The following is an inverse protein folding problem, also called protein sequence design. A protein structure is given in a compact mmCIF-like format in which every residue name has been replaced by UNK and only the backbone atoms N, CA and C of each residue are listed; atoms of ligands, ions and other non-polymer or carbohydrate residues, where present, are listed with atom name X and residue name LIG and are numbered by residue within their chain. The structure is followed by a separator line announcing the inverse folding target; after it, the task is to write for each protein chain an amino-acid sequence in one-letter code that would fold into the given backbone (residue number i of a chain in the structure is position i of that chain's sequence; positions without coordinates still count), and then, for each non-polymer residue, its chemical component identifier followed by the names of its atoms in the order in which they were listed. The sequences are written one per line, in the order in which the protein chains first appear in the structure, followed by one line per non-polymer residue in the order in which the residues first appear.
data_IF_691677069945
#
_entry.id   IF_691677069945
#
_cell.length_a   1.000
_cell.length_b   1.000
_cell.length_c   1.000
_cell.angle_alpha   90.00
_cell.angle_beta   90.00
_cell.angle_gamma   90.00
#
_symmetry.space_group_name_H-M   'P 1'
#
loop_
_entity.id
_entity.type
_entity.pdbx_description
1 polymer ?
#
# COMPACT_ATOMS: atom_id res chain seq x y z
N UNK A 1 -11.41 -9.96 19.44
CA UNK A 1 -10.64 -9.03 18.64
C UNK A 1 -10.95 -8.34 17.81
N UNK A 2 -11.74 -8.70 16.85
CA UNK A 2 -12.19 -8.15 15.53
C UNK A 2 -13.07 -6.76 15.68
N UNK A 3 -14.17 -6.73 16.82
CA UNK A 3 -14.79 -5.47 17.60
C UNK A 3 -13.82 -3.88 17.53
N UNK A 4 -12.63 -4.84 18.14
CA UNK A 4 -11.52 -3.68 18.56
C UNK A 4 -11.01 -3.21 17.01
N UNK A 5 -11.10 -3.84 15.66
CA UNK A 5 -10.49 -3.22 14.51
C UNK A 5 -11.10 -2.88 13.76
N UNK A 6 -11.02 -1.89 13.07
CA UNK A 6 -12.06 -1.02 11.97
C UNK A 6 -11.04 -1.22 10.83
N UNK A 7 -11.36 -0.92 9.40
CA UNK A 7 -10.70 -1.12 8.11
C UNK A 7 -10.90 0.52 7.70
N UNK A 8 -9.52 1.28 7.49
CA UNK A 8 -9.84 2.50 6.65
C UNK A 8 -9.04 2.37 4.82
N UNK A 9 -10.40 2.09 3.90
CA UNK A 9 -9.68 1.68 2.62
C UNK A 9 -9.61 3.14 1.97
N UNK A 10 -8.58 3.21 1.29
CA UNK A 10 -7.55 4.17 0.49
C UNK A 10 -7.75 4.09 -0.90
N UNK A 11 -8.42 4.45 -1.38
CA UNK A 11 -8.18 4.49 -2.94
C UNK A 11 -8.82 3.29 -3.77
N UNK A 12 -8.85 2.89 -4.86
CA UNK A 12 -8.66 1.98 -5.87
C UNK A 12 -8.00 0.68 -5.20
N UNK A 13 -7.30 0.96 -4.79
CA UNK A 13 -6.27 -0.61 -4.39
C UNK A 13 -6.49 -1.13 -3.13
N UNK A 14 -6.65 -0.01 -2.30
CA UNK A 14 -7.16 0.06 -0.79
C UNK A 14 -8.73 -0.73 -0.27
N UNK A 15 -9.66 0.19 -1.21
CA UNK A 15 -10.67 -0.08 -1.36
C UNK A 15 -10.66 -1.90 -1.88
N UNK A 16 -10.35 -2.55 -2.90
CA UNK A 16 -10.16 -3.64 -3.51
C UNK A 16 -9.65 -4.84 -2.35
N UNK A 17 -8.92 -4.28 -0.86
CA UNK A 17 -8.32 -4.62 -0.14
C UNK A 17 -9.55 -5.30 0.82
N UNK A 18 -9.74 -3.80 1.32
CA UNK A 18 -11.13 -3.60 2.22
C UNK A 18 -12.31 -4.19 2.02
N UNK A 19 -12.61 -4.96 0.76
CA UNK A 19 -13.38 -5.58 0.13
C UNK A 19 -13.92 -6.89 0.76
N UNK A 20 -12.08 -7.53 0.59
CA UNK A 20 -11.98 -8.76 1.72
C UNK A 20 -11.97 -8.72 2.95
N UNK A 21 -11.69 -7.20 3.72
CA UNK A 21 -12.33 -7.72 5.41
C UNK A 21 -13.29 -7.00 5.42
N UNK A 22 -14.27 -6.60 4.87
CA UNK A 22 -15.70 -6.25 5.15
C UNK A 22 -16.36 -7.92 4.57
N UNK A 23 -16.10 -8.20 3.56
CA UNK A 23 -16.71 -9.66 4.18
C UNK A 23 -16.61 -10.34 4.82
N UNK A 24 -15.38 -10.26 5.94
CA UNK A 24 -15.15 -11.35 7.05
C UNK A 24 -16.00 -10.68 8.23
N UNK A 25 -16.66 -9.36 8.18
CA UNK A 25 -17.74 -8.69 8.91
C UNK A 25 -16.85 -7.95 9.63
N UNK A 26 -15.62 -7.04 9.46
CA UNK A 26 -15.06 -5.64 9.35
C UNK A 26 -15.87 -4.77 9.18
N UNK A 27 -15.65 -3.38 9.91
CA UNK A 27 -16.34 -1.80 9.38
C UNK A 27 -15.42 -1.47 9.10
N UNK A 28 -15.86 -1.27 7.43
CA UNK A 28 -14.78 -0.43 6.86
C UNK A 28 -15.54 0.82 6.20
N UNK A 29 -14.68 1.82 6.33
CA UNK A 29 -14.51 3.10 4.78
C UNK A 29 -14.11 3.00 4.23
N UNK A 30 -14.29 3.50 3.08
CA UNK A 30 -13.99 3.17 1.72
C UNK A 30 -13.78 4.86 1.62
N UNK A 31 -12.62 5.23 0.85
CA UNK A 31 -12.07 6.59 0.63
C UNK A 31 -11.53 7.24 -0.47
N UNK A 32 -11.86 7.58 -1.36
CA UNK A 32 -11.91 7.85 -2.83
C UNK A 32 -11.70 9.09 -3.20
N UNK A 33 -10.61 9.91 -4.78
CA UNK A 33 -10.92 10.86 -5.23
C UNK A 33 -11.60 10.75 -6.58
N UNK A 34 -12.01 9.39 -6.75
CA UNK A 34 -13.19 8.60 -7.84
C UNK A 34 -14.18 8.47 -7.59
N UNK A 35 -15.34 9.04 -8.00
CA UNK A 35 -16.49 8.75 -7.47
C UNK A 35 -17.28 7.23 -8.88
N UNK A 36 -16.58 7.16 -9.14
CA UNK A 36 -16.79 6.01 -10.50
C UNK A 36 -16.08 4.71 -10.01
N UNK A 37 -14.64 4.98 -9.34
CA UNK A 37 -14.00 3.57 -8.58
C UNK A 37 -14.98 3.53 -7.38
N UNK A 38 -15.03 4.56 -6.55
CA UNK A 38 -15.70 4.20 -5.30
C UNK A 38 -17.49 3.50 -5.57
N UNK A 39 -17.95 3.84 -6.33
CA UNK A 39 -19.18 3.62 -7.19
C UNK A 39 -19.27 1.46 -7.38
N UNK A 40 -17.99 1.46 -8.08
CA UNK A 40 -17.59 0.18 -8.24
C UNK A 40 -17.74 -0.72 -7.38
N UNK A 41 -17.31 -0.45 -5.65
CA UNK A 41 -17.23 -1.18 -4.42
C UNK A 41 -18.63 -1.52 -4.14
N UNK A 42 -18.76 -2.47 -3.58
CA UNK A 42 -20.01 -3.01 -2.95
C UNK A 42 -19.99 -3.03 -1.61
N UNK A 43 -18.93 -1.37 -0.82
CA UNK A 43 -19.66 -1.09 0.29
C UNK A 43 -20.65 -0.23 1.03
N UNK A 44 -20.68 -0.32 2.56
CA UNK A 44 -21.31 -0.13 3.14
C UNK A 44 -21.12 1.28 3.32
N UNK A 45 -19.67 2.14 3.70
CA UNK A 45 -19.79 3.47 4.46
C UNK A 45 -18.40 3.65 3.30
N UNK A 46 -19.19 4.67 2.50
CA UNK A 46 -18.15 5.33 1.53
C UNK A 46 -18.20 6.58 1.50
N UNK A 47 -17.03 7.50 1.39
CA UNK A 47 -16.79 8.72 1.42
C UNK A 47 -16.07 9.15 -0.02
N UNK A 48 -16.70 10.34 -0.26
CA UNK A 48 -15.62 10.47 -1.94
C UNK A 48 -15.26 11.98 -1.09
N UNK A 49 -14.30 12.27 -2.08
CA UNK A 49 -13.87 13.42 -1.34
C UNK A 49 -13.65 14.67 -2.81
N UNK A 50 -14.76 15.84 -1.89
CA UNK A 50 -15.33 16.94 -3.03
C UNK A 50 -14.65 17.32 -3.84
N UNK A 51 -15.19 17.87 -4.75
CA UNK A 51 -14.57 18.59 -6.28
C UNK A 51 -12.95 17.27 -6.52
N UNK A 52 -13.04 16.57 -6.48
CA UNK A 52 -12.00 15.34 -7.02
C UNK A 52 -12.46 14.42 -8.11
N UNK A 53 -11.65 14.55 -9.05
CA UNK A 53 -12.27 13.39 -10.65
C UNK A 53 -11.21 12.57 -10.76
N UNK A 54 -10.97 12.20 -9.64
CA UNK A 54 -9.90 10.81 -9.96
C UNK A 54 -8.29 11.85 -9.22
N UNK A 55 -7.32 11.02 -9.12
CA UNK A 55 -6.02 11.27 -8.80
C UNK A 55 -5.02 11.43 -9.87
N UNK A 56 -4.59 10.71 -11.10
CA UNK A 56 -4.28 10.48 -11.96
C UNK A 56 -2.38 10.19 -11.22
N UNK A 57 -2.30 9.39 -10.31
CA UNK A 57 -0.90 9.48 -9.54
C UNK A 57 -0.50 10.75 -8.96
N UNK A 58 -0.88 11.67 -9.14
CA UNK A 58 -0.47 13.35 -8.59
C UNK A 58 -0.86 13.28 -7.24
N UNK A 59 0.03 12.93 -5.72
CA UNK A 59 -0.14 12.51 -4.80
C UNK A 59 -0.53 14.27 -4.07
N UNK A 60 0.64 15.10 -4.85
CA UNK A 60 0.28 16.87 -4.48
C UNK A 60 -1.09 17.76 -4.74
N UNK A 61 -1.85 17.11 -6.04
CA UNK A 61 -2.63 17.69 -5.96
C UNK A 61 -3.99 16.77 -5.06
N UNK A 62 -3.92 15.48 -4.72
CA UNK A 62 -4.63 15.04 -3.54
C UNK A 62 -4.32 15.69 -2.06
N UNK A 63 -3.41 16.10 -2.05
CA UNK A 63 -3.34 16.45 -0.48
C UNK A 63 -3.23 17.98 -0.78
N UNK A 64 -3.95 18.77 -1.59
CA UNK A 64 -4.16 20.06 -1.86
C UNK A 64 -5.71 20.07 -2.15
N UNK A 65 -6.17 19.25 -2.47
CA UNK A 65 -8.08 19.04 -2.66
C UNK A 65 -8.47 18.90 -1.15
N UNK A 66 -7.40 17.82 -0.37
CA UNK A 66 -7.79 17.29 1.20
C UNK A 66 -7.44 18.11 2.21
N UNK A 67 -6.34 19.01 1.94
CA UNK A 67 -6.47 20.54 2.95
C UNK A 67 -7.52 20.79 3.54
N UNK A 68 -8.01 21.52 2.56
CA UNK A 68 -9.52 22.41 2.78
C UNK A 68 -10.49 21.08 3.57
N UNK A 69 -10.33 20.37 3.59
CA UNK A 69 -11.80 18.99 3.86
C UNK A 69 -11.36 18.03 5.26
N UNK A 70 -10.12 18.10 5.36
CA UNK A 70 -9.05 17.32 5.87
C UNK A 70 -9.83 16.83 7.39
N UNK A 71 -10.42 18.04 8.22
CA UNK A 71 -11.23 18.10 9.05
C UNK A 71 -12.44 16.84 9.39
N UNK A 72 -13.52 17.47 8.50
CA UNK A 72 -14.82 16.86 8.07
C UNK A 72 -14.46 15.37 7.37
N UNK A 73 -13.45 15.23 6.98
CA UNK A 73 -13.49 13.80 6.48
C UNK A 73 -13.11 13.34 7.39
N UNK A 74 -11.94 13.58 8.15
CA UNK A 74 -11.69 12.57 9.21
C UNK A 74 -12.23 12.44 10.50
N UNK A 75 -13.09 13.50 11.03
CA UNK A 75 -14.64 13.56 11.47
C UNK A 75 -15.34 12.34 11.32
N UNK A 76 -16.19 12.35 9.70
CA UNK A 76 -16.62 11.42 9.40
C UNK A 76 -16.02 9.91 9.70
N UNK A 77 -15.10 9.89 8.95
CA UNK A 77 -14.27 8.46 9.30
C UNK A 77 -14.05 8.22 10.60
N UNK A 78 -13.74 8.97 12.38
CA UNK A 78 -14.02 8.78 13.34
C UNK A 78 -15.11 8.37 13.92
N UNK A 79 -16.34 8.93 13.32
CA UNK A 79 -17.58 8.62 13.80
C UNK A 79 -18.09 7.21 13.20
N UNK A 80 -17.65 7.07 12.19
CA UNK A 80 -17.34 5.75 11.82
C UNK A 80 -17.00 4.15 12.40
N UNK A 81 -15.34 5.14 12.39
CA UNK A 81 -14.33 3.75 12.99
C UNK A 81 -14.21 4.27 14.07
N UNK A 82 -15.30 3.89 15.09
CA UNK A 82 -14.89 3.88 16.97
C UNK A 82 -13.82 2.82 17.40
N UNK A 83 -13.29 1.69 16.45
CA UNK A 83 -12.38 1.11 17.01
C UNK A 83 -10.50 1.54 17.59
N UNK A 84 -10.00 0.64 18.24
CA UNK A 84 -8.66 1.58 19.03
C UNK A 84 -7.45 1.17 17.62
N UNK A 85 -7.89 0.21 16.79
CA UNK A 85 -6.95 -0.50 15.82
C UNK A 85 -7.66 -0.02 14.37
N UNK A 86 -6.65 0.84 13.87
CA UNK A 86 -7.48 1.27 12.56
C UNK A 86 -6.67 0.02 11.22
N UNK A 87 -6.89 -0.64 10.43
CA UNK A 87 -6.22 -1.37 9.62
C UNK A 87 -6.43 -0.38 8.14
N UNK A 88 -5.47 0.20 7.81
CA UNK A 88 -4.66 1.35 6.50
C UNK A 88 -4.36 0.75 5.45
N UNK A 89 -5.47 0.23 4.49
CA UNK A 89 -5.37 -0.58 3.44
C UNK A 89 -5.08 0.86 2.16
N UNK A 90 -3.97 0.63 1.28
CA UNK A 90 -4.05 1.58 0.25
C UNK A 90 -2.71 1.25 -0.86
N UNK A 91 -2.70 1.34 -1.60
CA UNK A 91 -1.55 1.37 -2.79
C UNK A 91 0.03 2.64 -2.53
N UNK A 92 0.92 2.19 -2.49
CA UNK A 92 1.96 2.80 -2.46
C UNK A 92 2.29 4.32 -3.46
N UNK A 93 2.10 3.40 -4.63
CA UNK A 93 2.06 3.79 -6.25
C UNK A 93 1.18 4.71 -6.64
N UNK A 94 -0.36 4.60 -6.28
CA UNK A 94 -1.30 5.10 -6.46
C UNK A 94 -1.35 6.92 -6.51
N UNK A 95 -2.21 7.53 -6.86
CA UNK A 95 -2.91 8.97 -6.00
C UNK A 95 -3.46 8.83 -5.08
N UNK A 96 -4.78 8.43 -4.95
CA UNK A 96 -5.56 9.00 -3.61
C UNK A 96 -5.14 8.24 -2.88
N UNK A 97 -4.94 6.88 -2.84
CA UNK A 97 -4.08 6.16 -1.36
C UNK A 97 -2.59 6.76 -0.99
N UNK A 98 -1.93 6.79 -2.07
CA UNK A 98 -1.04 7.51 -1.52
C UNK A 98 -0.47 9.07 -0.77
N UNK A 99 -1.41 9.55 -1.34
CA UNK A 99 -1.50 11.00 -0.62
C UNK A 99 -2.53 11.24 0.72
N UNK A 100 -3.74 10.28 0.51
CA UNK A 100 -3.96 10.47 1.55
C UNK A 100 -3.86 9.45 2.88
N UNK A 101 -3.11 8.81 2.79
CA UNK A 101 -2.53 7.91 3.79
C UNK A 101 -2.04 8.32 4.90
N UNK A 102 -0.78 8.96 4.65
CA UNK A 102 -0.21 9.83 5.33
C UNK A 102 -0.78 10.96 6.64
N UNK A 103 -1.53 11.79 6.10
CA UNK A 103 -1.78 12.59 6.67
C UNK A 103 -2.96 12.01 7.69
N UNK A 104 -3.85 10.86 7.27
CA UNK A 104 -5.21 10.31 7.79
C UNK A 104 -4.60 9.15 9.12
N UNK A 105 -3.25 8.70 8.59
CA UNK A 105 -2.67 8.14 9.83
C UNK A 105 -1.97 8.94 10.95
N UNK A 106 -1.44 9.93 10.64
CA UNK A 106 -1.20 10.83 11.58
C UNK A 106 -1.89 11.87 12.30
N UNK A 107 -3.31 12.11 11.56
CA UNK A 107 -3.94 12.55 12.46
C UNK A 107 -5.19 11.09 13.56
N UNK A 108 -5.42 10.02 12.80
CA UNK A 108 -5.75 9.17 13.90
C UNK A 108 -4.62 8.40 14.30
N UNK A 109 -3.06 8.47 14.75
CA UNK A 109 -2.63 8.37 15.67
C UNK A 109 -2.58 9.13 16.70
N UNK A 110 -2.73 10.66 16.32
CA UNK A 110 -2.46 11.98 17.10
C UNK A 110 -3.74 11.59 18.27
N UNK A 111 -5.27 11.15 17.97
CA UNK A 111 -6.48 10.84 18.93
C UNK A 111 -5.78 9.60 19.28
N UNK A 112 -5.25 9.25 19.43
CA UNK A 112 -4.83 7.84 20.11
C UNK A 112 -4.93 6.35 19.52
N UNK A 113 -5.61 6.68 18.18
CA UNK A 113 -5.72 5.45 17.45
C UNK A 113 -4.36 5.04 17.36
N UNK A 114 -4.52 3.33 17.23
CA UNK A 114 -3.10 2.69 16.77
C UNK A 114 -3.32 2.10 15.21
N UNK A 115 -2.90 2.78 14.06
CA UNK A 115 -2.88 2.26 12.73
C UNK A 115 -2.20 1.50 11.89
N UNK A 116 -2.66 0.14 11.46
CA UNK A 116 -1.69 -1.14 11.14
C UNK A 116 -1.92 -0.49 9.44
N UNK A 117 -0.86 -0.29 8.96
CA UNK A 117 -0.76 -0.48 7.72
C UNK A 117 -0.10 -1.35 6.71
N UNK A 118 -1.69 -1.78 5.67
CA UNK A 118 -1.12 -2.75 4.74
C UNK A 118 -1.15 -2.11 3.18
N UNK A 119 -0.02 -2.26 2.88
CA UNK A 119 0.57 -1.05 1.57
C UNK A 119 0.93 -2.07 0.61
N UNK A 120 0.12 -1.88 -0.52
CA UNK A 120 0.55 -2.60 -1.90
C UNK A 120 1.73 -1.65 -2.91
N UNK A 121 2.46 -2.55 -2.88
CA UNK A 121 3.95 -1.78 -3.46
C UNK A 121 3.76 -2.53 -4.86
N UNK A 122 3.57 -1.67 -5.86
CA UNK A 122 3.68 -2.24 -7.57
C UNK A 122 4.85 -2.86 -7.77
N UNK A 123 4.67 -3.64 -8.81
CA UNK A 123 5.74 -3.80 -9.82
C UNK A 123 6.74 -2.94 -10.07
N UNK A 124 7.76 -3.01 -10.43
CA UNK A 124 8.72 -1.52 -10.72
C UNK A 124 8.69 -2.13 -12.13
N UNK A 125 8.82 -3.10 -12.87
CA UNK A 125 8.87 -3.18 -14.10
C UNK A 125 7.78 -3.26 -14.83
N UNK A 126 6.37 -3.10 -14.33
CA UNK A 126 4.94 -3.17 -15.19
C UNK A 126 4.63 -1.66 -14.63
N UNK A 127 4.87 -1.16 -13.93
CA UNK A 127 4.19 0.21 -13.42
C UNK A 127 5.08 1.57 -13.91
N UNK A 128 4.59 3.04 -13.93
CA UNK A 128 5.06 3.69 -14.96
C UNK A 128 5.90 4.39 -13.32
N UNK A 129 6.78 5.02 -13.70
CA UNK A 129 8.13 5.56 -13.06
C UNK A 129 7.47 6.99 -11.96
N UNK A 130 6.22 7.51 -11.98
CA UNK A 130 5.26 7.95 -11.07
C UNK A 130 5.18 7.59 -10.50
N UNK A 131 4.92 5.61 -10.34
CA UNK A 131 4.42 5.38 -9.23
C UNK A 131 5.09 4.79 -8.35
N UNK A 132 6.58 4.94 -8.81
CA UNK A 132 7.97 4.33 -8.42
C UNK A 132 8.17 5.68 -7.28
N UNK A 133 8.24 6.97 -7.89
CA UNK A 133 8.13 7.95 -7.45
C UNK A 133 7.55 7.99 -5.79
N UNK A 134 6.17 7.75 -5.62
CA UNK A 134 5.11 7.92 -4.94
C UNK A 134 5.58 6.91 -4.08
N UNK A 135 5.96 5.51 -4.63
CA UNK A 135 6.30 4.44 -3.58
C UNK A 135 7.24 4.75 -2.40
N UNK A 136 8.31 5.18 -3.09
CA UNK A 136 9.76 5.56 -2.70
C UNK A 136 9.13 6.95 -1.53
N UNK A 137 8.10 7.60 -1.67
CA UNK A 137 8.08 8.88 -0.90
C UNK A 137 7.30 8.32 0.06
N UNK A 138 6.24 7.35 0.13
CA UNK A 138 5.40 6.92 1.14
C UNK A 138 6.04 6.18 1.46
N UNK A 139 6.85 5.18 1.78
CA UNK A 139 7.59 4.34 2.05
C UNK A 139 8.94 5.00 3.41
N UNK A 140 9.41 6.48 2.54
CA UNK A 140 10.29 7.38 3.28
C UNK A 140 9.12 8.12 4.80
N UNK A 141 8.11 8.42 4.11
CA UNK A 141 7.29 8.58 5.10
C UNK A 141 6.85 7.79 6.00
N UNK A 142 5.90 6.62 6.00
CA UNK A 142 6.19 5.91 6.80
C UNK A 142 6.89 5.91 8.50
N UNK A 143 7.88 5.37 7.33
CA UNK A 143 9.25 5.33 8.30
C UNK A 143 9.45 6.81 9.24
N UNK A 144 9.03 7.68 9.23
CA UNK A 144 8.78 9.07 9.97
C UNK A 144 7.71 8.85 11.26
N UNK A 145 6.39 8.46 10.66
CA UNK A 145 5.22 8.12 11.59
C UNK A 145 5.56 8.02 13.07
N UNK A 146 5.38 8.51 13.92
CA UNK A 146 5.56 7.64 14.96
C UNK A 146 3.59 7.00 15.37
N UNK A 147 3.77 6.16 16.21
CA UNK A 147 3.08 5.39 16.74
C UNK A 147 1.91 4.59 15.53
N UNK A 148 2.64 4.17 14.91
CA UNK A 148 2.23 3.35 13.35
C UNK A 148 2.67 2.18 15.04
N UNK A 149 1.76 0.74 14.04
CA UNK A 149 1.57 -0.98 14.78
C UNK A 149 2.07 -1.39 13.58
N UNK A 150 1.77 -2.16 13.59
CA UNK A 150 2.42 -3.73 12.47
C UNK A 150 2.39 -3.22 10.64
N UNK A 151 3.05 -3.29 10.21
CA UNK A 151 3.05 -2.49 9.20
C UNK A 151 3.24 -3.67 8.00
N UNK A 152 2.57 -3.90 6.70
CA UNK A 152 2.84 -4.93 5.89
C UNK A 152 2.94 -4.62 4.66
N UNK A 153 3.82 -4.86 4.07
CA UNK A 153 4.30 -4.03 3.11
C UNK A 153 3.94 -5.23 2.16
N UNK A 154 2.71 -5.71 1.09
CA UNK A 154 2.54 -6.48 0.13
C UNK A 154 3.23 -5.95 -1.42
N UNK A 155 3.84 -6.88 -2.36
CA UNK A 155 4.51 -6.55 -3.25
C UNK A 155 3.83 -7.48 -4.62
N UNK A 156 3.29 -7.07 -5.32
CA UNK A 156 2.79 -7.52 -6.65
C UNK A 156 3.72 -7.53 -7.52
N UNK A 157 4.70 -7.37 -7.24
CA UNK A 157 5.85 -7.74 -8.32
C UNK A 157 6.35 -9.47 -7.86
N UNK A 158 5.13 -10.04 -7.43
CA UNK A 158 5.29 -11.54 -6.01
C UNK A 158 4.34 -12.25 -6.86
N UNK A 159 3.31 -11.89 -7.04
CA UNK A 159 1.72 -12.66 -6.83
C UNK A 159 0.62 -12.19 -7.33
N UNK A 160 0.26 -12.32 -8.19
CA UNK A 160 -1.32 -12.44 -8.57
C UNK A 160 -2.19 -11.02 -7.16
N UNK A 161 -2.38 -9.72 -7.39
CA UNK A 161 -2.67 -8.84 -6.49
C UNK A 161 -4.18 -9.00 -6.36
N UNK A 162 -4.81 -9.59 -6.44
CA UNK A 162 -6.13 -9.92 -6.00
C UNK A 162 -6.16 -11.31 -5.45
N UNK A 163 -5.44 -11.87 -5.62
CA UNK A 163 -4.94 -13.41 -4.72
C UNK A 163 -3.92 -12.88 -3.27
N UNK A 164 -2.98 -11.61 -3.52
CA UNK A 164 -2.85 -11.12 -2.05
C UNK A 164 -3.34 -10.48 -1.37
N UNK A 165 -4.66 -10.08 -2.25
CA UNK A 165 -5.67 -9.17 -1.27
C UNK A 165 -5.99 -9.89 -0.16
N UNK A 166 -6.66 -10.89 -0.82
CA UNK A 166 -7.62 -11.99 0.00
C UNK A 166 -7.18 -12.80 0.65
N UNK A 167 -5.73 -13.60 0.60
CA UNK A 167 -4.87 -14.00 1.37
C UNK A 167 -4.82 -12.69 2.97
N UNK A 168 -3.70 -11.98 2.33
CA UNK A 168 -3.36 -10.88 3.82
C UNK A 168 -4.67 -11.00 4.62
N UNK A 169 -6.09 -10.56 4.34
CA UNK A 169 -7.41 -10.34 4.50
C UNK A 169 -7.77 -11.80 5.71
N UNK A 170 -7.76 -12.64 5.51
CA UNK A 170 -7.38 -13.86 5.69
C UNK A 170 -6.93 -14.49 6.67
N UNK A 171 -5.54 -14.37 6.81
CA UNK A 171 -4.71 -14.75 7.44
C UNK A 171 -4.50 -13.54 8.61
N UNK A 172 -4.70 -12.90 8.68
CA UNK A 172 -4.86 -11.16 9.08
C UNK A 172 -6.20 -11.44 10.41
N UNK A 173 -6.92 -11.67 9.84
CA UNK A 173 -8.34 -11.83 10.53
C UNK A 173 -8.11 -13.21 11.40
N UNK A 174 -7.59 -14.16 10.88
CA UNK A 174 -7.28 -15.32 11.44
C UNK A 174 -6.46 -15.44 12.48
N UNK A 175 -5.30 -14.44 12.67
CA UNK A 175 -4.58 -14.12 13.92
C UNK A 175 -5.30 -13.39 14.49
N UNK A 176 -6.13 -11.93 14.14
CA UNK A 176 -7.30 -11.34 15.14
C UNK A 176 -8.05 -12.32 16.52
N UNK A 177 -8.55 -12.84 15.07
CA UNK A 177 -9.56 -14.16 15.61
C UNK A 177 -9.44 -15.67 16.42
N UNK A 178 -7.63 -15.78 16.63
CA UNK A 178 -7.64 -17.19 17.00
C UNK A 178 -8.39 -17.02 18.55
N UNK A 179 -9.11 -18.67 18.64
CA UNK A 179 -9.55 -19.00 19.31
C UNK A 179 -9.15 -20.03 20.02
N UNK A 180 -9.03 -19.44 21.65
CA UNK A 180 -7.79 -19.93 22.16
C UNK A 180 -8.67 -21.11 23.41
N UNK A 181 -8.10 -22.22 23.27
CA UNK A 181 -8.72 -23.47 23.81
C UNK A 181 -8.16 -24.53 24.21
N UNK A 182 -7.02 -23.63 24.16
CA UNK A 182 -5.92 -25.10 24.76
C UNK A 182 -5.01 -24.79 26.47
N UNK A 183 -5.03 -26.07 26.59
CA UNK A 183 -4.36 -25.95 28.29
C UNK A 183 -2.21 -26.14 27.81
N UNK A 184 -2.33 -25.83 26.67
CA UNK A 184 -1.06 -25.79 26.71
C UNK A 184 -0.43 -24.44 26.06
N UNK A 185 -1.24 -23.42 26.41
CA UNK A 185 -0.38 -22.43 25.83
C UNK A 185 -1.14 -21.89 24.51
N UNK A 186 -1.36 -20.59 24.99
CA UNK A 186 -2.49 -19.68 24.27
C UNK A 186 -2.01 -18.15 23.50
N UNK A 187 -1.86 -17.76 22.71
CA UNK A 187 -1.75 -16.16 22.18
C UNK A 187 -3.09 -15.44 22.53
N UNK A 188 -2.68 -15.02 23.76
CA UNK A 188 -4.00 -14.24 24.46
C UNK A 188 -3.90 -12.90 23.80
N UNK A 189 -5.08 -12.22 24.25
CA UNK A 189 -5.54 -10.78 23.49
C UNK A 189 -4.76 -9.89 23.71
N UNK A 190 -3.86 -9.86 24.62
CA UNK A 190 -2.90 -8.69 25.83
C UNK A 190 -1.42 -8.63 24.65
N UNK A 191 -0.86 -10.52 23.99
CA UNK A 191 -0.11 -10.89 23.44
C UNK A 191 -0.49 -10.26 22.23
N UNK A 192 -1.60 -10.49 21.48
CA UNK A 192 -2.04 -9.90 20.55
C UNK A 192 -1.66 -8.53 19.82
N UNK A 193 -2.36 -7.63 21.02
CA UNK A 193 -2.31 -6.41 21.05
C UNK A 193 -0.66 -5.56 20.97
N UNK A 194 -0.16 -6.20 21.68
CA UNK A 194 1.71 -6.23 21.34
C UNK A 194 1.49 -6.18 20.30
N UNK A 195 1.97 -7.58 19.34
CA UNK A 195 1.91 -7.63 18.06
C UNK A 195 1.61 -6.57 17.36
N UNK A 196 0.27 -6.26 17.13
CA UNK A 196 -0.48 -5.78 16.43
C UNK A 196 0.12 -3.92 16.88
N UNK A 197 0.23 -3.38 17.69
CA UNK A 197 1.03 -2.53 17.99
C UNK A 197 2.55 -2.33 17.54
N UNK A 198 3.24 -3.19 17.39
CA UNK A 198 5.08 -3.53 17.22
C UNK A 198 4.89 -1.89 16.22
N UNK A 199 5.56 -1.34 15.91
CA UNK A 199 6.12 -0.59 14.99
C UNK A 199 7.08 -1.58 14.26
N UNK A 200 7.32 -1.12 12.89
CA UNK A 200 7.95 -1.67 11.82
C UNK A 200 7.51 -2.84 10.94
N UNK A 201 8.02 -3.35 10.05
CA UNK A 201 7.61 -4.92 9.02
C UNK A 201 6.83 -5.76 9.79
N UNK A 202 5.72 -6.09 9.44
CA UNK A 202 5.26 -7.50 9.77
C UNK A 202 5.20 -8.45 9.23
N UNK A 203 5.24 -9.43 9.14
CA UNK A 203 4.42 -10.64 8.32
C UNK A 203 3.90 -11.72 8.51
N UNK A 204 3.16 -12.31 8.24
CA UNK A 204 2.25 -13.51 8.50
C UNK A 204 1.88 -14.41 7.36
N UNK A 205 1.79 -15.84 8.13
CA UNK A 205 1.34 -16.91 7.19
C UNK A 205 1.11 -17.69 7.72
N UNK A 206 -0.21 -19.01 7.00
CA UNK A 206 -0.40 -19.92 7.54
C UNK A 206 0.69 -21.29 7.57
N UNK A 207 0.76 -21.73 8.51
CA UNK A 207 1.79 -23.01 8.60
C UNK A 207 0.60 -24.19 8.30
N UNK A 208 1.24 -25.01 7.49
CA UNK A 208 0.59 -26.21 6.81
C UNK A 208 0.35 -26.87 8.32
N UNK A 209 -0.62 -27.88 7.64
CA UNK A 209 -1.10 -28.81 8.83
C UNK A 209 -0.23 -30.17 9.01
N UNK A 210 0.16 -30.30 7.72
CA UNK A 210 1.24 -31.31 7.63
C UNK A 210 2.92 -31.12 7.40
N UNK A 211 3.65 -31.49 8.36
CA UNK A 211 4.90 -31.23 8.49
C UNK A 211 5.33 -30.51 7.65
N UNK A 212 5.65 -29.04 8.38
CA UNK A 212 6.46 -28.19 7.68
C UNK A 212 7.56 -28.43 8.34
N UNK A 213 8.85 -28.31 7.97
CA UNK A 213 9.98 -28.04 8.51
C UNK A 213 10.32 -26.51 8.61
N UNK A 214 11.26 -26.37 9.73
CA UNK A 214 11.42 -24.94 9.92
C UNK A 214 12.07 -24.37 8.72
N UNK A 215 12.99 -25.03 8.08
CA UNK A 215 13.22 -23.96 6.55
C UNK A 215 12.21 -23.72 5.85
N UNK A 216 11.04 -24.53 5.53
CA UNK A 216 9.75 -24.35 4.41
C UNK A 216 8.74 -23.29 5.28
N UNK A 217 8.62 -23.33 7.06
CA UNK A 217 8.01 -22.06 7.52
C UNK A 217 8.83 -20.80 7.18
N UNK A 218 9.90 -20.40 7.29
CA UNK A 218 10.51 -19.46 7.46
C UNK A 218 10.13 -18.75 5.43
N UNK A 219 10.86 -19.92 4.90
CA UNK A 219 11.03 -20.00 3.18
C UNK A 219 9.02 -18.89 3.13
N UNK A 220 8.09 -19.85 3.69
CA UNK A 220 6.69 -19.66 3.45
C UNK A 220 6.49 -17.80 3.60
N UNK A 221 7.14 -17.59 5.05
CA UNK A 221 7.27 -16.09 5.30
C UNK A 221 7.79 -15.30 4.38
N UNK A 222 9.04 -15.47 4.37
CA UNK A 222 10.22 -14.47 3.58
C UNK A 222 9.85 -14.55 1.48
N UNK A 223 9.36 -15.69 1.15
CA UNK A 223 8.65 -16.03 0.24
C UNK A 223 7.37 -15.78 -0.61
N UNK A 224 6.63 -15.65 0.68
CA UNK A 224 4.84 -15.07 0.58
C UNK A 224 4.70 -13.71 -0.75
N UNK A 225 3.53 -13.39 -0.06
CA UNK A 225 3.16 -11.57 -0.41
C UNK A 225 3.84 -10.91 -0.41
N UNK A 226 4.95 -10.29 0.71
CA UNK A 226 5.22 -9.57 1.39
C UNK A 226 6.52 -9.18 0.34
N UNK A 227 6.98 -7.58 0.26
CA UNK A 227 8.91 -7.46 -0.14
C UNK A 227 9.49 -8.31 0.80
N UNK A 228 10.33 -7.99 -0.15
CA UNK A 228 11.23 -9.86 0.12
C UNK A 228 12.24 -9.00 1.61
N UNK A 229 12.31 -9.76 2.67
CA UNK A 229 12.59 -9.09 3.98
C UNK A 229 14.04 -9.67 4.02
N UNK A 230 14.97 -9.55 4.56
CA UNK A 230 16.24 -9.64 4.84
C UNK A 230 16.64 -9.79 6.34
N UNK A 231 16.27 -8.87 7.07
CA UNK A 231 16.20 -8.78 8.61
C UNK A 231 15.99 -10.29 9.06
N UNK A 232 16.75 -10.95 9.90
CA UNK A 232 16.73 -11.92 10.90
C UNK A 232 16.41 -11.33 12.61
N UNK A 233 16.60 -9.82 12.42
CA UNK A 233 15.54 -9.61 13.65
C UNK A 233 14.46 -9.15 14.00
N UNK A 234 13.64 -9.32 14.70
CA UNK A 234 12.37 -8.97 15.17
C UNK A 234 12.27 -8.44 16.53
N UNK A 235 11.15 -7.89 17.20
CA UNK A 235 10.61 -7.71 18.30
C UNK A 235 9.54 -8.94 18.61
N UNK A 236 9.30 -9.41 18.00
CA UNK A 236 7.57 -10.52 18.41
C UNK A 236 7.68 -11.64 17.15
N UNK A 237 7.69 -12.46 17.95
CA UNK A 237 7.38 -14.10 16.89
C UNK A 237 6.21 -14.69 17.80
N UNK A 238 5.36 -14.23 16.96
CA UNK A 238 3.67 -15.06 17.52
C UNK A 238 3.77 -16.33 16.47
N UNK A 239 3.22 -18.08 17.36
CA UNK A 239 2.89 -19.20 16.93
C UNK A 239 1.68 -19.78 17.24
N UNK A 240 0.90 -19.55 16.64
CA UNK A 240 -0.33 -20.54 17.01
C UNK A 240 -0.36 -21.59 16.08
N UNK A 241 -0.41 -23.04 16.51
CA UNK A 241 -0.96 -23.87 15.49
C UNK A 241 -1.01 -25.32 16.04
N UNK A 242 -1.90 -25.99 15.36
CA UNK A 242 -2.35 -27.28 15.26
C UNK A 242 -1.36 -28.55 15.60
N UNK A 243 0.20 -28.50 15.30
CA UNK A 243 0.73 -29.48 15.23
C UNK A 243 1.66 -29.27 16.84
N UNK A 244 1.45 -30.23 17.93
CA UNK A 244 2.15 -29.99 19.07
C UNK A 244 3.56 -30.61 19.00
N UNK A 245 3.76 -31.16 17.61
CA UNK A 245 5.26 -31.37 17.40
C UNK A 245 6.18 -30.52 16.99
N UNK A 246 5.43 -29.20 16.39
CA UNK A 246 6.54 -28.17 15.90
C UNK A 246 7.58 -27.84 16.96
N UNK A 247 8.38 -27.61 16.25
CA UNK A 247 9.79 -27.11 17.12
C UNK A 247 10.11 -25.97 16.64
N UNK A 248 9.60 -25.04 17.40
CA UNK A 248 9.03 -23.79 17.86
C UNK A 248 10.59 -23.23 18.56
N UNK A 249 11.66 -24.05 18.91
CA UNK A 249 12.73 -23.59 19.31
C UNK A 249 13.58 -23.19 17.89
N UNK A 250 13.60 -23.97 17.16
CA UNK A 250 14.23 -23.87 15.56
C UNK A 250 13.72 -23.12 15.03
N UNK A 251 12.50 -22.72 15.05
CA UNK A 251 12.12 -21.78 14.31
C UNK A 251 12.31 -20.18 14.76
N UNK A 252 12.97 -20.33 16.90
CA UNK A 252 13.47 -18.90 16.92
C UNK A 252 15.14 -18.57 16.76
N UNK A 253 15.72 -19.67 16.50
CA UNK A 253 16.78 -19.75 16.47
C UNK A 253 17.42 -19.27 14.91
N UNK A 254 16.21 -19.25 14.04
CA UNK A 254 16.35 -18.68 12.76
C UNK A 254 16.72 -17.43 12.66
N UNK A 255 16.19 -16.54 13.59
CA UNK A 255 16.44 -14.99 14.26
C UNK A 255 17.39 -15.05 15.05
N UNK A 256 18.59 -13.88 14.87
CA UNK A 256 19.77 -13.49 15.36
C UNK A 256 19.13 -12.66 16.66
N UNK A 257 17.87 -12.05 16.36
CA UNK A 257 17.65 -11.58 17.69
C UNK A 257 16.17 -11.77 18.10
N UNK A 258 15.27 -12.33 18.86
CA UNK A 258 13.76 -11.36 19.26
C UNK A 258 14.15 -11.31 20.45
N UNK A 259 12.84 -10.20 20.75
CA UNK A 259 12.99 -9.60 22.08
C UNK A 259 11.54 -10.88 22.92
N UNK A 260 10.23 -11.07 22.21
CA UNK A 260 9.99 -12.18 23.02
C UNK A 260 9.42 -13.19 22.03
N UNK A 261 8.48 -14.36 22.53
CA UNK A 261 7.96 -15.22 21.71
C UNK A 261 6.60 -15.60 22.71
N UNK A 262 5.81 -14.95 21.22
CA UNK A 262 3.89 -15.92 21.93
C UNK A 262 3.55 -17.28 20.77
N UNK A 263 3.74 -18.14 22.24
CA UNK A 263 3.42 -19.72 21.57
C UNK A 263 2.01 -20.24 22.41
N UNK A 264 1.36 -20.29 21.35
CA UNK A 264 -0.22 -21.05 21.62
C UNK A 264 -0.68 -22.54 20.41
N UNK A 265 -1.39 -23.28 21.21
CA UNK A 265 -2.02 -24.37 20.35
C UNK A 265 -3.44 -23.98 20.10
N UNK A 266 -3.62 -24.23 18.77
CA UNK A 266 -5.00 -24.11 18.36
C UNK A 266 -5.77 -25.19 17.39
N UNK A 267 -6.86 -25.87 17.82
CA UNK A 267 -7.12 -26.77 17.25
C UNK A 267 -7.32 -26.77 15.63
N UNK A 268 -7.95 -25.17 15.29
CA UNK A 268 -8.34 -25.02 13.99
C UNK A 268 -7.40 -23.84 12.96
N UNK A 269 -6.40 -23.47 13.91
CA UNK A 269 -5.79 -22.30 12.80
C UNK A 269 -4.11 -22.27 13.33
N UNK A 270 -3.67 -22.79 11.82
CA UNK A 270 -1.72 -22.83 12.25
C UNK A 270 -1.64 -21.58 11.74
N UNK A 271 -0.70 -20.26 12.28
CA UNK A 271 -0.26 -19.27 11.60
C UNK A 271 0.84 -18.51 12.18
N UNK A 272 1.41 -18.38 11.42
CA UNK A 272 2.86 -17.50 12.17
C UNK A 272 2.82 -15.94 11.89
N UNK A 273 3.10 -15.30 12.92
CA UNK A 273 3.20 -13.79 12.92
C UNK A 273 4.99 -13.38 13.44
N UNK A 274 5.69 -12.33 12.64
CA UNK A 274 7.15 -11.85 12.75
C UNK A 274 6.50 -10.39 12.98
N UNK A 275 6.68 -9.54 13.56
CA UNK A 275 6.41 -8.06 13.71
C UNK A 275 8.11 -7.65 14.28
N UNK A 276 7.74 -6.03 13.93
CA UNK A 276 9.29 -5.51 14.25
C UNK A 276 10.27 -5.63 13.35
N UNK A 277 10.42 -6.36 12.30
CA UNK A 277 11.06 -6.48 11.09
C UNK A 277 12.06 -4.83 10.67
N UNK A 278 12.94 -5.06 9.81
CA UNK A 278 13.34 -3.86 9.60
C UNK A 278 12.74 -3.76 8.05
N UNK A 279 12.98 -2.66 7.74
CA UNK A 279 12.20 -2.28 6.24
C UNK A 279 13.26 -2.88 5.15
N UNK A 280 12.57 -3.28 4.54
CA UNK A 280 13.30 -4.12 2.98
C UNK A 280 13.84 -3.18 2.14
N UNK A 281 15.21 -2.49 2.69
CA UNK A 281 15.39 -1.15 1.91
C UNK A 281 15.93 -1.67 0.36
N UNK A 282 16.30 -2.86 0.20
CA UNK A 282 16.80 -3.16 -0.74
C UNK A 282 15.59 -3.03 -1.77
N UNK A 283 14.33 -3.04 -1.69
CA UNK A 283 13.13 -2.80 -2.51
C UNK A 283 12.38 -1.88 -2.58
N UNK A 284 12.54 -1.22 -1.68
CA UNK A 284 12.04 0.48 -1.85
C UNK A 284 13.63 1.04 -2.65
N UNK A 285 14.40 1.04 -2.38
CA UNK A 285 15.54 1.36 -3.69
C UNK A 285 15.60 1.27 -5.09
N UNK A 286 15.08 -0.02 -5.07
CA UNK A 286 14.89 0.02 -6.87
C UNK A 286 13.57 0.86 -7.30
N UNK A 287 12.55 1.41 -6.39
CA UNK A 287 11.83 1.97 -6.78
C UNK A 287 12.30 3.63 -7.13
N UNK A 288 13.19 3.97 -6.43
CA UNK A 288 14.30 5.13 -6.73
C UNK A 288 14.74 4.96 -7.81
N UNK A 289 15.44 4.04 -7.68
CA UNK A 289 16.58 3.59 -9.46
C UNK A 289 15.61 3.28 -10.40
N UNK A 290 14.20 3.16 -10.42
CA UNK A 290 13.76 3.19 -11.91
C UNK A 290 13.08 4.46 -12.25
N UNK A 291 12.44 5.19 -10.77
CA UNK A 291 12.46 6.95 -11.43
C UNK A 291 13.52 7.35 -12.04
N UNK A 292 14.69 7.40 -11.37
CA UNK A 292 15.81 8.63 -11.35
C UNK A 292 16.41 8.00 -13.27
N UNK A 293 16.79 6.47 -12.91
CA UNK A 293 16.78 6.09 -14.71
C UNK A 293 16.26 6.53 -15.57
N UNK A 294 14.48 6.60 -15.55
CA UNK A 294 13.15 6.82 -16.33
C UNK A 294 13.28 8.47 -16.59
N UNK A 295 13.73 9.26 -15.57
CA UNK A 295 13.83 10.24 -15.54
C UNK A 295 15.38 11.41 -16.33
N UNK A 296 16.49 10.56 -16.12
CA UNK A 296 17.70 10.37 -16.57
C UNK A 296 17.38 10.11 -18.16
N UNK A 297 16.82 9.29 -18.65
CA UNK A 297 16.57 8.71 -20.33
C UNK A 297 15.31 10.11 -20.68
N UNK A 298 14.82 10.49 -19.97
CA UNK A 298 13.51 11.65 -20.77
C UNK A 298 14.56 12.82 -21.10
N UNK A 299 15.30 12.92 -20.07
CA UNK A 299 16.42 14.39 -19.98
C UNK A 299 16.49 14.11 -21.20
N UNK A 300 17.76 13.24 -21.07
CA UNK A 300 18.50 12.90 -22.45
C UNK A 300 18.00 13.30 -23.76
N UNK A 301 16.56 12.31 -24.07
CA UNK A 301 15.90 12.62 -25.43
C UNK A 301 15.13 13.78 -25.48
N UNK A 302 14.83 14.81 -24.42
CA UNK A 302 14.53 16.27 -24.47
C UNK A 302 15.75 17.08 -25.32
N UNK A 303 16.57 16.48 -24.33
CA UNK A 303 18.03 17.56 -24.65
C UNK A 303 18.67 17.56 -25.84
N UNK A 304 18.43 16.18 -26.26
CA UNK A 304 18.72 15.68 -27.76
C UNK A 304 18.26 16.88 -28.95
N UNK A 305 19.22 17.36 -29.76
CA UNK A 305 18.42 18.96 -30.61
C UNK A 305 17.76 17.81 -31.41
N UNK A 306 16.75 18.24 -32.17
CA UNK A 306 15.73 17.39 -32.86
C UNK A 306 16.68 17.46 -34.21
N UNK A 307 16.87 15.82 -34.76
CA UNK A 307 17.78 15.79 -36.03
C UNK A 307 17.26 16.98 -37.33
N UNK A 308 18.37 17.52 -37.38
CA UNK A 308 17.86 18.60 -38.19
C UNK A 308 17.47 17.90 -39.78
N UNK A 309 16.08 18.09 -40.10
CA UNK A 309 15.78 17.59 -41.44
C UNK A 309 15.56 18.48 -42.46
N UNK A 310 16.94 18.35 -43.28
CA UNK A 310 16.52 19.27 -44.74
C UNK A 310 14.90 19.16 -44.72
N UNK A 311 14.51 19.70 -45.16
CA UNK A 311 13.51 20.33 -45.71
C UNK A 311 13.67 19.39 -47.69
N UNK A 312 13.39 18.74 -47.68
CA UNK A 312 13.47 18.10 -49.11
C UNK A 312 13.36 18.83 -50.00
N UNK A 313 14.13 18.97 -51.33
CA UNK A 313 14.08 20.26 -52.14
C UNK A 313 12.68 19.64 -52.89
N UNK A 314 11.49 20.71 -53.19
CA UNK A 314 10.32 20.59 -53.41
C UNK A 314 10.87 20.56 -55.02
N UNK A 315 10.50 19.69 -55.70
CA UNK A 315 10.75 20.10 -57.64
C UNK A 315 9.45 21.40 -57.73
N UNK A 316 10.34 22.24 -57.84
CA UNK A 316 9.79 23.08 -58.47
C UNK A 316 8.84 22.92 -59.58
N UNK A 317 7.16 22.87 -59.44
CA UNK A 317 6.26 22.48 -60.37
C UNK A 317 6.15 23.69 -60.57
N UNK A 318 6.10 25.17 -61.49
CA UNK A 318 6.08 26.00 -62.10
C UNK A 318 4.08 26.33 -61.61
N UNK A 319 3.97 26.67 -60.63
CA UNK A 319 2.04 26.65 -60.65
C UNK A 319 1.82 28.23 -60.42
N UNK A 320 1.03 29.03 -61.33
CA UNK A 320 0.85 30.03 -61.51
C UNK A 320 0.84 30.60 -59.90
N UNK A 321 0.78 31.84 -59.83
CA UNK A 321 1.16 32.46 -58.49
C UNK A 321 -0.37 32.89 -57.86
N UNK A 322 -1.25 31.90 -56.57
CA UNK A 322 -2.27 32.80 -56.31
C UNK A 322 -1.70 33.27 -55.36
N UNK A 323 -2.30 34.69 -54.94
CA UNK A 323 -1.66 35.57 -53.92
C UNK A 323 -3.16 35.42 -53.02
N UNK A 324 -2.19 34.48 -51.48
CA UNK A 324 -2.79 34.64 -50.80
C UNK A 324 -3.33 36.20 -49.93
N UNK A 325 -4.46 36.65 -50.15
CA UNK A 325 -5.24 37.46 -49.21
C UNK A 325 -4.87 37.33 -47.47
N UNK A 326 -3.66 37.88 -47.24
CA UNK A 326 -3.06 37.90 -45.78
C UNK A 326 -4.01 39.10 -45.19
N UNK A 327 -4.67 38.36 -44.31
CA UNK A 327 -5.27 39.72 -42.90
C UNK A 327 -4.57 40.18 -42.22
N UNK A 328 -4.72 41.81 -42.52
CA UNK A 328 -4.35 42.86 -42.09
C UNK A 328 -3.65 43.14 -40.70
N UNK A 329 -3.93 41.88 -39.84
CA UNK A 329 -3.47 42.05 -38.30
C UNK A 329 -2.98 40.56 -37.71
N UNK A 330 -1.59 40.42 -37.35
CA UNK A 330 -1.10 39.04 -37.28
C UNK A 330 -1.42 38.52 -35.59
N UNK A 331 -2.12 39.75 -35.14
CA UNK A 331 -2.32 39.62 -33.84
C UNK A 331 -3.32 39.23 -33.47
N UNK A 332 -4.42 39.49 -34.23
CA UNK A 332 -5.92 38.30 -34.34
C UNK A 332 -6.04 37.16 -34.27
N UNK A 333 -4.86 36.70 -35.56
CA UNK A 333 -4.49 34.88 -35.66
C UNK A 333 -4.08 34.66 -34.63
N UNK A 334 -3.24 35.46 -33.74
CA UNK A 334 -2.27 34.98 -32.04
C UNK A 334 -3.31 35.08 -31.00
N UNK A 335 -4.33 35.96 -31.12
CA UNK A 335 -5.19 35.75 -30.04
C UNK A 335 -6.29 34.55 -30.28
N UNK A 336 -6.67 34.46 -31.53
CA UNK A 336 -7.43 33.01 -32.09
C UNK A 336 -6.79 31.71 -31.55
N UNK A 337 -5.53 31.74 -31.44
CA UNK A 337 -5.03 29.91 -31.00
C UNK A 337 -5.04 30.17 -29.33
N UNK A 338 -5.26 31.31 -28.96
CA UNK A 338 -4.92 31.05 -27.60
C UNK A 338 -6.08 30.95 -26.62
N UNK A 339 -7.58 31.43 -27.80
CA UNK A 339 -8.53 31.26 -26.86
C UNK A 339 -9.31 30.06 -26.90
N UNK A 340 -8.36 29.26 -28.02
CA UNK A 340 -8.74 27.42 -28.02
C UNK A 340 -8.21 26.68 -27.11
#
# INVERSE_FOLDING_TARGET
MREQCGVLALGQCGGNIGVEFEKLGYTVVFLNTSKEDLASIKGTHKIAIPNADGAAKDRKRVLQLVSEHIGDIAEKITNILTQKYIICTFSAGGGTGSGLSIPLMTYLSRIGKICIPVVALPDEKQESAKSCENSYNVCAELMSIQGLGATFLLDNGRYDKFAINSRLAKELDAFINLKNSSVYGNIDIAERKQILSCPGISVIGKLSKTKSTTPEIIQSLYGGIYAEITSKTAMYLGISTSNKSLDTNSITKEFSGIYDVFYGISESTSIIIVAGLQWPMKRIEKFKNKFEETVQNINNTITQQPPTIQPLQSLSFSREEFKPTIPANPRDILLGLLNN
#
